data_IF_015740710512
#
_entry.id   IF_015740710512
#
_cell.length_a   1.000
_cell.length_b   1.000
_cell.length_c   1.000
_cell.angle_alpha   90.00
_cell.angle_beta   90.00
_cell.angle_gamma   90.00
#
_symmetry.space_group_name_H-M   'P 1'
#
loop_
_entity.id
_entity.type
_entity.pdbx_description
1 polymer ?
#
# COMPACT_ATOMS: atom_id res chain seq x y z
N UNK A 1 -20.60 14.66 -24.78
CA UNK A 1 -18.97 15.42 -24.47
C UNK A 1 -18.07 14.96 -24.90
N UNK A 2 -17.50 15.86 -25.61
CA UNK A 2 -15.66 15.45 -26.44
C UNK A 2 -14.83 15.59 -25.10
N UNK A 3 -13.76 14.66 -25.56
CA UNK A 3 -12.12 14.95 -25.11
C UNK A 3 -11.18 14.83 -26.21
N UNK A 4 -10.43 15.32 -25.86
CA UNK A 4 -9.05 15.39 -26.70
C UNK A 4 -7.78 15.85 -25.32
N UNK A 5 -6.70 15.08 -25.88
CA UNK A 5 -5.72 15.06 -24.87
C UNK A 5 -4.49 14.91 -25.49
N UNK A 6 -3.92 15.92 -24.94
CA UNK A 6 -2.67 15.99 -25.44
C UNK A 6 -1.55 15.38 -24.29
N UNK A 7 -0.92 14.24 -24.55
CA UNK A 7 -0.26 13.54 -23.80
C UNK A 7 1.38 13.75 -24.13
N UNK A 8 1.87 14.37 -23.19
CA UNK A 8 3.53 14.61 -23.10
C UNK A 8 4.04 13.72 -21.99
N UNK A 9 4.68 12.61 -22.03
CA UNK A 9 5.07 12.07 -20.97
C UNK A 9 7.03 12.36 -20.88
N UNK A 10 7.62 12.77 -21.98
CA UNK A 10 9.08 13.16 -22.28
C UNK A 10 9.61 11.42 -21.74
N UNK A 11 8.83 10.09 -22.05
CA UNK A 11 9.62 8.87 -22.51
C UNK A 11 8.56 7.94 -22.68
N UNK A 12 9.77 6.83 -23.27
CA UNK A 12 8.29 5.70 -24.20
C UNK A 12 7.18 4.77 -23.41
N UNK A 13 6.20 4.68 -24.01
CA UNK A 13 5.34 3.87 -23.42
C UNK A 13 4.48 2.45 -24.05
N UNK A 14 5.22 1.51 -23.01
CA UNK A 14 4.53 0.22 -23.51
C UNK A 14 3.04 0.16 -23.80
N UNK A 15 2.29 0.87 -23.08
CA UNK A 15 1.01 1.05 -22.80
C UNK A 15 0.33 2.31 -23.31
N UNK A 16 -1.04 2.20 -23.92
CA UNK A 16 -1.88 3.51 -23.30
C UNK A 16 -3.34 3.32 -23.76
N UNK A 17 -4.10 3.59 -22.77
CA UNK A 17 -5.86 2.61 -23.41
C UNK A 17 -6.37 3.48 -22.14
N UNK A 18 -8.09 3.96 -22.42
CA UNK A 18 -8.95 4.16 -21.69
C UNK A 18 -9.91 3.34 -21.56
N UNK A 19 -10.20 3.01 -20.00
CA UNK A 19 -10.56 1.73 -19.14
C UNK A 19 -11.97 2.01 -19.70
N UNK A 20 -12.84 2.92 -19.72
CA UNK A 20 -14.07 2.68 -20.35
C UNK A 20 -14.67 3.40 -21.35
N UNK A 21 -14.01 3.69 -22.17
CA UNK A 21 -14.34 4.77 -23.53
C UNK A 21 -13.32 3.74 -24.65
N UNK A 22 -13.75 4.41 -25.51
CA UNK A 22 -13.23 4.07 -26.40
C UNK A 22 -12.30 5.27 -27.97
N UNK A 23 -10.85 5.30 -27.79
CA UNK A 23 -10.35 6.35 -28.09
C UNK A 23 -9.63 6.74 -29.50
N UNK A 24 -9.24 7.21 -30.04
CA UNK A 24 -8.61 6.87 -30.98
C UNK A 24 -6.83 7.72 -30.47
N UNK A 25 -6.05 7.38 -30.80
CA UNK A 25 -4.23 7.50 -30.18
C UNK A 25 -3.90 7.37 -31.40
N UNK A 26 -3.20 8.72 -31.87
CA UNK A 26 -2.19 9.30 -32.82
C UNK A 26 -1.35 9.63 -31.71
N UNK A 27 0.35 8.91 -31.97
CA UNK A 27 1.34 8.67 -31.92
C UNK A 27 2.34 10.43 -32.36
N UNK A 28 2.27 11.60 -32.04
CA UNK A 28 2.75 12.40 -32.74
C UNK A 28 4.53 12.38 -32.24
N UNK A 29 5.34 11.84 -31.15
CA UNK A 29 6.85 11.55 -31.20
C UNK A 29 6.83 10.53 -30.40
N UNK A 30 8.05 10.68 -29.85
CA UNK A 30 8.15 9.41 -28.24
C UNK A 30 7.61 10.24 -27.33
N UNK A 31 6.95 9.30 -26.80
CA UNK A 31 6.05 9.67 -25.51
C UNK A 31 5.20 10.59 -25.64
N UNK A 32 4.85 10.90 -26.88
CA UNK A 32 3.87 12.29 -27.00
C UNK A 32 2.75 11.86 -28.01
N UNK A 33 1.43 11.83 -27.31
CA UNK A 33 -0.03 11.30 -28.11
C UNK A 33 -1.00 11.97 -27.87
N UNK A 34 -1.85 12.28 -28.60
CA UNK A 34 -2.79 12.71 -28.71
C UNK A 34 -4.22 11.88 -28.76
N UNK A 35 -5.03 11.85 -27.97
CA UNK A 35 -6.09 11.49 -27.64
C UNK A 35 -7.76 12.04 -27.93
N UNK A 36 -8.46 11.32 -28.63
CA UNK A 36 -9.33 11.70 -28.87
C UNK A 36 -10.69 10.86 -28.66
N UNK A 37 -11.77 11.11 -28.13
CA UNK A 37 -12.93 10.10 -28.22
C UNK A 37 -13.29 10.14 -30.05
N UNK A 38 -13.50 8.35 -29.85
CA UNK A 38 -14.48 7.95 -31.27
C UNK A 38 -15.70 8.30 -31.69
N UNK A 39 -16.40 8.48 -30.42
CA UNK A 39 -17.72 8.85 -30.45
C UNK A 39 -17.71 10.25 -29.20
N UNK A 40 -19.32 10.64 -29.77
CA UNK A 40 -19.74 11.33 -28.21
C UNK A 40 -20.04 10.26 -27.17
N UNK A 41 -19.93 11.22 -26.15
CA UNK A 41 -20.31 10.07 -24.94
C UNK A 41 -20.96 10.80 -23.42
N UNK A 42 -22.18 10.15 -23.53
CA UNK A 42 -22.98 10.58 -22.14
C UNK A 42 -22.29 10.86 -20.54
N UNK A 43 -22.09 11.82 -20.02
CA UNK A 43 -21.68 12.33 -19.05
C UNK A 43 -21.97 10.87 -17.41
N UNK A 44 -22.18 9.95 -17.92
CA UNK A 44 -22.95 9.14 -17.35
C UNK A 44 -21.26 8.30 -16.43
N UNK A 45 -20.34 8.38 -16.88
CA UNK A 45 -19.27 7.85 -15.96
C UNK A 45 -17.85 8.15 -16.16
N UNK A 46 -16.74 7.99 -15.21
CA UNK A 46 -15.27 8.89 -15.51
C UNK A 46 -15.06 8.13 -16.58
N UNK A 47 -14.00 9.56 -17.51
CA UNK A 47 -12.80 9.18 -18.21
C UNK A 47 -11.68 8.87 -17.43
N UNK A 48 -10.97 7.66 -17.55
CA UNK A 48 -10.00 7.08 -16.88
C UNK A 48 -9.29 6.53 -17.95
N UNK A 49 -7.66 7.49 -18.26
CA UNK A 49 -6.68 7.18 -19.07
C UNK A 49 -5.54 6.71 -18.47
N UNK A 50 -4.95 5.49 -18.85
CA UNK A 50 -3.68 4.63 -18.54
C UNK A 50 -2.73 4.28 -19.15
N UNK A 51 -1.59 4.55 -18.74
CA UNK A 51 -0.24 4.88 -18.94
C UNK A 51 0.63 4.03 -18.51
N UNK A 52 1.70 3.43 -19.18
CA UNK A 52 2.75 2.55 -18.36
C UNK A 52 4.38 2.40 -19.35
N UNK A 53 5.26 3.40 -18.76
CA UNK A 53 6.21 3.34 -19.62
C UNK A 53 6.55 2.07 -20.12
N UNK A 54 8.00 2.32 -20.69
CA UNK A 54 8.57 1.36 -20.98
C UNK A 54 9.88 0.29 -19.98
N UNK A 55 9.71 -0.92 -20.19
CA UNK A 55 10.37 -1.09 -18.31
C UNK A 55 11.85 -1.79 -18.92
N UNK A 56 12.47 -0.66 -19.35
CA UNK A 56 13.64 -1.32 -19.78
C UNK A 56 14.80 -0.93 -18.47
N UNK A 57 14.89 0.97 -18.36
CA UNK A 57 16.18 0.95 -17.65
C UNK A 57 15.09 2.21 -17.01
N UNK A 58 15.94 3.07 -16.34
CA UNK A 58 15.13 4.27 -15.54
C UNK A 58 14.79 5.10 -16.14
N UNK A 59 14.09 5.57 -16.66
CA UNK A 59 13.11 6.95 -17.54
C UNK A 59 13.15 8.68 -17.12
N UNK A 60 13.94 9.29 -17.53
CA UNK A 60 13.91 10.11 -16.99
C UNK A 60 13.10 11.30 -17.99
N UNK A 61 12.49 12.20 -17.03
CA UNK A 61 11.99 13.41 -18.46
C UNK A 61 12.22 15.02 -17.84
N UNK A 62 12.04 16.17 -18.32
CA UNK A 62 12.40 17.36 -17.85
C UNK A 62 11.53 17.99 -18.63
N UNK A 63 10.09 18.42 -17.62
CA UNK A 63 9.39 19.68 -18.81
C UNK A 63 10.12 21.14 -17.92
N UNK A 64 9.63 22.26 -18.69
CA UNK A 64 10.20 23.25 -18.11
C UNK A 64 8.82 24.51 -18.21
N UNK A 65 8.34 24.65 -17.40
CA UNK A 65 7.18 26.22 -17.80
C UNK A 65 7.77 27.65 -17.14
N UNK A 66 7.56 28.48 -18.31
CA UNK A 66 7.80 29.63 -17.62
C UNK A 66 6.53 30.25 -17.56
N UNK A 67 6.44 30.87 -16.17
CA UNK A 67 4.65 31.50 -15.67
C UNK A 67 5.30 32.78 -14.56
N UNK A 68 4.86 34.09 -15.31
CA UNK A 68 4.81 35.20 -14.64
C UNK A 68 6.59 35.63 -14.90
N UNK A 69 7.52 35.31 -15.76
CA UNK A 69 8.74 35.50 -15.81
C UNK A 69 9.73 34.42 -14.70
N UNK A 70 8.89 33.43 -14.17
CA UNK A 70 9.50 32.44 -13.58
C UNK A 70 9.90 31.48 -14.01
N UNK A 71 10.96 30.69 -14.16
CA UNK A 71 10.94 29.04 -14.69
C UNK A 71 10.91 28.14 -13.64
N UNK A 72 9.81 27.12 -13.68
CA UNK A 72 9.57 26.21 -12.85
C UNK A 72 9.58 25.01 -13.78
N UNK A 73 10.43 23.87 -13.04
CA UNK A 73 11.24 22.80 -13.48
C UNK A 73 10.49 21.56 -12.85
N UNK A 74 9.79 20.36 -14.06
CA UNK A 74 9.22 19.29 -13.39
C UNK A 74 10.10 18.19 -14.11
N UNK A 75 11.12 17.76 -12.80
CA UNK A 75 11.59 16.34 -13.12
C UNK A 75 10.84 14.95 -13.01
N UNK A 76 10.52 14.39 -13.85
CA UNK A 76 10.14 13.23 -13.41
C UNK A 76 10.85 12.07 -13.73
N UNK A 77 10.92 10.85 -12.47
CA UNK A 77 11.86 9.74 -12.49
C UNK A 77 11.01 8.73 -12.64
N UNK A 78 11.15 7.45 -13.04
CA UNK A 78 10.14 6.63 -13.81
C UNK A 78 11.06 5.17 -13.56
N UNK A 79 11.08 4.70 -12.46
CA UNK A 79 12.59 3.36 -12.40
C UNK A 79 11.97 2.67 -12.86
N UNK A 80 12.31 1.23 -13.44
CA UNK A 80 11.89 0.33 -14.01
C UNK A 80 11.09 -0.72 -12.73
N UNK A 81 10.26 -1.38 -13.53
CA UNK A 81 9.22 -1.96 -12.63
C UNK A 81 9.45 -3.40 -12.36
N UNK A 82 10.89 -4.19 -13.22
CA UNK A 82 11.14 -4.93 -12.84
C UNK A 82 13.01 -5.04 -13.07
N UNK A 83 13.34 -4.63 -11.59
CA UNK A 83 14.45 -5.04 -11.56
C UNK A 83 15.04 -6.54 -11.07
N UNK A 84 15.14 -7.16 -12.02
CA UNK A 84 15.42 -8.58 -11.79
C UNK A 84 16.62 -8.84 -10.42
N UNK A 85 17.59 -8.04 -10.42
CA UNK A 85 18.54 -8.30 -9.39
C UNK A 85 18.57 -7.41 -7.99
N UNK A 86 17.11 -7.02 -7.88
CA UNK A 86 16.70 -6.49 -6.07
C UNK A 86 16.72 -7.83 -5.14
N UNK A 87 17.34 -8.07 -4.47
CA UNK A 87 16.93 -9.10 -3.22
C UNK A 87 16.41 -8.38 -2.58
N UNK A 88 14.55 -9.34 -2.40
CA UNK A 88 13.91 -8.71 -1.71
C UNK A 88 14.67 -8.63 -0.41
N UNK A 89 14.74 -7.84 0.82
CA UNK A 89 15.37 -8.08 2.21
C UNK A 89 14.21 -9.19 2.75
N UNK A 90 14.62 -9.76 3.97
CA UNK A 90 13.87 -10.57 4.56
C UNK A 90 12.99 -9.55 5.39
N UNK A 91 11.72 -9.82 5.64
CA UNK A 91 10.61 -9.47 6.28
C UNK A 91 10.42 -9.65 7.64
N UNK A 92 10.32 -9.06 8.39
CA UNK A 92 9.58 -9.26 10.12
C UNK A 92 8.03 -7.78 9.74
N UNK A 93 7.02 -8.72 10.22
CA UNK A 93 6.35 -7.78 10.06
C UNK A 93 5.08 -8.18 10.93
N UNK A 94 4.84 -7.07 11.75
CA UNK A 94 3.73 -7.22 12.96
C UNK A 94 2.25 -6.30 12.27
N UNK A 95 0.82 -7.30 11.87
CA UNK A 95 -0.12 -6.83 11.75
C UNK A 95 -1.15 -6.37 13.00
N UNK A 96 -1.34 -5.72 13.31
CA UNK A 96 -2.19 -5.01 14.52
C UNK A 96 -3.35 -4.95 13.95
N UNK A 97 -4.48 -5.95 14.44
CA UNK A 97 -5.86 -5.67 14.16
C UNK A 97 -6.55 -5.42 14.76
N UNK A 98 -7.25 -4.38 14.56
CA UNK A 98 -8.72 -3.51 15.55
C UNK A 98 -9.90 -5.02 15.37
N UNK A 99 -10.15 -5.27 16.56
CA UNK A 99 -11.70 -6.28 16.74
C UNK A 99 -12.73 -5.72 18.00
N UNK A 100 -12.59 -4.03 18.01
CA UNK A 100 -13.16 -3.64 18.57
C UNK A 100 -14.56 -3.59 17.87
N UNK A 101 -16.07 -3.07 19.20
CA UNK A 101 -17.24 -3.20 18.52
C UNK A 101 -17.86 -2.27 17.82
N UNK A 102 -16.66 -1.30 16.98
CA UNK A 102 -17.02 -0.16 16.04
C UNK A 102 -16.70 -1.27 14.89
N UNK A 103 -15.44 -2.07 14.91
CA UNK A 103 -15.68 -3.30 13.52
C UNK A 103 -16.66 -4.07 13.25
N UNK A 104 -17.28 -4.32 13.90
CA UNK A 104 -18.55 -4.60 13.87
C UNK A 104 -18.72 -4.94 12.31
N UNK A 105 -19.37 -5.88 11.87
CA UNK A 105 -19.69 -6.25 10.51
C UNK A 105 -19.53 -5.73 9.61
N UNK A 106 -19.38 -5.16 8.74
CA UNK A 106 -18.54 -5.01 7.17
C UNK A 106 -17.37 -4.76 7.32
N UNK A 107 -16.68 -3.36 8.44
CA UNK A 107 -15.34 -3.51 8.59
C UNK A 107 -14.40 -4.96 8.67
N UNK A 108 -14.88 -5.92 9.94
CA UNK A 108 -14.38 -6.72 10.18
C UNK A 108 -13.98 -7.50 9.10
N UNK A 109 -14.95 -7.90 8.73
CA UNK A 109 -15.37 -9.09 7.59
C UNK A 109 -14.49 -8.54 6.92
N UNK A 110 -14.24 -7.36 5.59
CA UNK A 110 -13.25 -6.76 4.91
C UNK A 110 -11.68 -6.80 5.54
N UNK A 111 -11.61 -6.28 6.66
CA UNK A 111 -10.11 -6.45 7.66
C UNK A 111 -9.46 -7.95 7.17
N UNK A 112 -10.37 -8.81 7.59
CA UNK A 112 -10.15 -10.12 7.54
C UNK A 112 -9.52 -10.63 6.13
N UNK A 113 -10.74 -10.22 5.41
CA UNK A 113 -9.68 -10.55 4.05
C UNK A 113 -8.42 -10.15 3.43
N UNK A 114 -8.42 -8.54 4.23
CA UNK A 114 -7.55 -8.27 3.47
C UNK A 114 -6.16 -8.75 4.12
N UNK A 115 -6.24 -8.72 5.61
CA UNK A 115 -5.18 -9.87 6.46
C UNK A 115 -5.08 -11.30 5.96
N UNK A 116 -6.00 -11.89 5.39
CA UNK A 116 -5.39 -13.28 4.77
C UNK A 116 -4.63 -13.01 3.85
N UNK A 117 -5.51 -12.10 2.74
CA UNK A 117 -4.52 -11.76 1.59
C UNK A 117 -3.06 -11.15 1.71
N UNK A 118 -2.81 -10.71 2.87
CA UNK A 118 -1.47 -10.18 3.52
C UNK A 118 -0.74 -11.56 3.34
N UNK A 119 -1.05 -12.22 4.60
CA UNK A 119 -0.61 -13.23 4.65
C UNK A 119 -0.51 -14.84 3.68
N UNK A 120 -1.36 -14.49 3.08
CA UNK A 120 -1.10 -15.25 1.96
C UNK A 120 -0.01 -15.13 0.95
N UNK A 121 0.19 -13.91 1.11
CA UNK A 121 1.48 -13.24 0.20
C UNK A 121 2.87 -13.04 0.97
N UNK A 122 3.09 -13.46 2.27
CA UNK A 122 4.19 -13.74 3.08
C UNK A 122 5.14 -14.75 2.16
N UNK A 123 6.46 -14.84 1.88
CA UNK A 123 7.09 -15.79 1.87
C UNK A 123 7.93 -16.42 2.62
N UNK A 124 8.02 -17.19 2.67
CA UNK A 124 8.85 -18.75 3.42
C UNK A 124 9.74 -17.66 4.46
N UNK A 125 10.79 -16.88 4.35
CA UNK A 125 11.69 -16.31 4.66
C UNK A 125 11.46 -14.96 5.58
N UNK A 126 10.47 -14.92 5.57
CA UNK A 126 9.63 -13.54 6.12
C UNK A 126 8.85 -14.11 7.74
N UNK A 127 8.99 -13.28 8.49
CA UNK A 127 8.62 -13.52 9.64
C UNK A 127 7.37 -13.06 9.91
N UNK A 128 6.42 -12.95 10.62
CA UNK A 128 5.02 -12.74 11.04
C UNK A 128 4.41 -12.49 12.36
N UNK A 129 3.94 -11.49 13.00
CA UNK A 129 2.80 -12.14 14.68
C UNK A 129 1.92 -11.51 14.01
N UNK A 130 0.24 -11.44 14.15
CA UNK A 130 -0.64 -10.83 14.66
C UNK A 130 -0.92 -10.41 16.07
N UNK A 131 -1.23 -9.08 16.24
CA UNK A 131 -1.28 -8.47 17.28
C UNK A 131 -3.20 -8.20 17.28
N UNK A 132 -3.95 -8.24 18.17
CA UNK A 132 -5.49 -7.80 18.48
C UNK A 132 -5.71 -6.83 19.31
N UNK A 133 -6.41 -6.32 19.19
CA UNK A 133 -6.85 -5.52 20.45
C UNK A 133 -8.51 -5.03 20.44
N UNK A 134 -9.07 -4.35 21.45
CA UNK A 134 -10.28 -3.96 22.10
C UNK A 134 -9.89 -3.82 23.21
N UNK A 135 -10.78 -3.89 24.58
CA UNK A 135 -10.41 -3.23 25.86
C UNK A 135 -8.77 -3.73 26.01
N UNK A 136 -8.10 -5.20 25.79
CA UNK A 136 -6.96 -5.61 25.71
C UNK A 136 -5.96 -6.03 24.60
N UNK A 137 -4.86 -5.80 24.80
CA UNK A 137 -4.46 -6.74 23.68
C UNK A 137 -4.28 -8.43 23.98
N UNK A 138 -4.10 -9.45 22.65
CA UNK A 138 -3.37 -10.32 22.93
C UNK A 138 -2.43 -10.33 21.01
N UNK A 139 -1.38 -11.31 21.36
CA UNK A 139 -1.45 -11.96 20.03
C UNK A 139 -1.08 -13.57 19.69
N UNK A 140 -0.85 -13.49 18.39
CA UNK A 140 -1.22 -14.53 17.39
C UNK A 140 -0.06 -15.91 18.29
N UNK A 141 0.95 -15.17 18.34
CA UNK A 141 2.34 -15.86 18.89
C UNK A 141 3.32 -14.62 19.72
N UNK A 142 4.09 -15.66 21.04
CA UNK A 142 4.57 -14.54 21.57
C UNK A 142 5.87 -13.85 21.06
N UNK A 143 6.61 -13.97 19.51
CA UNK A 143 7.58 -13.69 19.30
C UNK A 143 7.07 -13.88 17.79
N UNK A 144 7.34 -13.14 16.87
CA UNK A 144 7.30 -13.45 15.02
C UNK A 144 7.78 -15.01 14.93
N UNK A 145 7.10 -15.71 13.63
CA UNK A 145 6.84 -17.01 13.88
C UNK A 145 7.61 -16.67 12.22
N UNK A 146 8.39 -17.72 11.38
CA UNK A 146 8.41 -18.13 10.00
C UNK A 146 7.39 -18.15 9.36
N UNK A 147 6.89 -17.68 8.18
CA UNK A 147 5.69 -17.43 7.36
C UNK A 147 5.98 -18.79 6.47
N UNK A 148 6.06 -20.32 7.12
CA UNK A 148 5.72 -21.67 6.41
C UNK A 148 4.72 -21.78 6.20
N UNK A 149 4.45 -22.52 4.82
CA UNK A 149 2.75 -22.81 4.16
C UNK A 149 2.04 -23.20 5.34
N UNK A 150 2.68 -24.07 6.37
CA UNK A 150 1.77 -24.85 8.18
C UNK A 150 1.31 -23.56 8.53
N UNK A 151 2.34 -22.67 8.74
CA UNK A 151 2.26 -21.78 10.13
C UNK A 151 1.27 -20.23 9.39
N UNK A 152 1.35 -20.22 7.96
CA UNK A 152 0.54 -19.27 7.50
C UNK A 152 -0.91 -19.70 7.21
N UNK A 153 -1.43 -21.38 6.77
CA UNK A 153 -2.48 -21.66 6.63
C UNK A 153 -3.09 -21.96 8.72
N UNK A 154 -2.51 -21.57 9.59
CA UNK A 154 -2.70 -21.83 11.01
C UNK A 154 -3.22 -20.33 11.10
N UNK A 155 -2.53 -18.93 10.69
CA UNK A 155 -2.85 -18.01 10.99
C UNK A 155 -4.28 -17.23 10.17
N UNK A 156 -4.18 -18.05 9.21
CA UNK A 156 -5.37 -17.47 8.49
C UNK A 156 -6.69 -18.32 9.26
N UNK A 157 -6.21 -19.36 8.99
CA UNK A 157 -7.60 -20.09 10.22
C UNK A 157 -8.42 -19.50 11.75
N UNK A 158 -6.85 -18.73 12.76
CA UNK A 158 -7.17 -17.42 13.34
C UNK A 158 -8.12 -16.48 13.16
N UNK A 159 -7.29 -16.31 11.80
CA UNK A 159 -8.15 -14.80 11.60
C UNK A 159 -9.43 -14.92 11.71
N UNK A 160 -9.91 -15.84 10.34
CA UNK A 160 -11.66 -16.24 10.48
C UNK A 160 -12.26 -16.17 11.07
N UNK A 161 -11.65 -16.46 12.53
CA UNK A 161 -12.87 -16.62 13.81
C UNK A 161 -12.59 -15.56 14.69
N UNK A 162 -11.98 -14.48 14.09
CA UNK A 162 -12.09 -13.10 14.85
C UNK A 162 -13.64 -12.71 15.13
N UNK A 163 -13.65 -11.94 16.27
CA UNK A 163 -14.80 -11.50 16.04
C UNK A 163 -14.98 -10.08 16.73
N UNK A 164 -15.37 -8.91 16.23
CA UNK A 164 -15.43 -7.60 16.93
C UNK A 164 -16.33 -7.44 18.25
N UNK A 165 -15.43 -6.98 18.85
CA UNK A 165 -16.19 -6.53 20.18
C UNK A 165 -15.55 -5.96 21.44
N UNK A 166 -15.84 -5.17 22.32
CA UNK A 166 -15.29 -3.82 23.49
C UNK A 166 -15.13 -3.31 23.04
N UNK A 167 -14.46 -2.37 23.70
CA UNK A 167 -13.59 -0.78 23.55
C UNK A 167 -12.32 -0.61 22.24
N UNK A 168 -11.47 -0.14 22.23
CA UNK A 168 -10.56 0.43 21.68
C UNK A 168 -9.64 1.19 21.99
N UNK A 169 -8.65 0.32 23.29
CA UNK A 169 -7.53 0.20 23.91
C UNK A 169 -6.34 -0.21 23.04
N UNK A 170 -5.48 1.04 21.73
CA UNK A 170 -4.70 1.03 21.13
C UNK A 170 -3.05 0.84 21.54
N UNK A 171 -2.81 2.02 22.98
CA UNK A 171 -1.68 1.85 22.91
C UNK A 171 -0.66 1.10 23.62
N UNK A 172 -1.38 -0.34 24.35
CA UNK A 172 -0.81 -1.55 24.52
C UNK A 172 -0.17 -2.12 23.74
N UNK A 173 -1.48 -2.63 22.58
CA UNK A 173 -1.11 -3.21 21.67
C UNK A 173 0.47 -3.12 20.16
N UNK A 174 -0.08 -1.30 19.88
CA UNK A 174 1.10 -0.28 19.60
C UNK A 174 2.47 -0.54 20.34
N UNK A 175 2.54 -0.54 21.92
CA UNK A 175 4.06 -0.76 22.66
C UNK A 175 4.17 -2.35 22.66
N UNK A 176 3.51 -3.33 22.71
CA UNK A 176 3.73 -4.33 22.50
C UNK A 176 4.57 -5.12 21.43
N UNK A 177 3.88 -4.59 20.27
CA UNK A 177 4.10 -4.47 18.50
C UNK A 177 5.48 -3.99 18.84
N UNK A 178 5.80 -3.00 19.16
CA UNK A 178 7.02 -2.06 18.65
C UNK A 178 8.46 -3.08 19.89
N UNK A 179 7.96 -3.06 20.45
CA UNK A 179 9.26 -4.14 21.60
C UNK A 179 9.16 -5.20 21.48
N UNK A 180 8.45 -6.23 19.91
CA UNK A 180 8.33 -7.39 19.26
C UNK A 180 9.29 -8.18 18.66
N UNK A 181 9.91 -6.82 17.99
CA UNK A 181 10.36 -7.05 16.82
C UNK A 181 11.87 -8.02 17.49
N UNK A 182 11.93 -8.86 16.92
CA UNK A 182 13.56 -9.99 17.42
C UNK A 182 14.40 -9.54 15.59
N UNK A 183 13.79 -9.41 14.57
CA UNK A 183 15.19 -9.90 13.57
C UNK A 183 16.25 -8.04 14.03
N UNK A 184 17.49 -8.36 13.54
CA UNK A 184 18.65 -7.57 13.65
C UNK A 184 18.22 -6.71 12.70
N UNK A 185 19.24 -5.41 12.56
CA UNK A 185 18.79 -4.38 11.78
C UNK A 185 18.57 -4.62 9.51
N UNK A 186 19.41 -6.11 9.54
CA UNK A 186 19.74 -6.24 8.15
C UNK A 186 18.07 -6.70 7.49
N UNK A 187 17.34 -6.65 8.98
CA UNK A 187 15.39 -7.36 8.60
C UNK A 187 15.01 -6.29 8.07
N UNK A 188 13.52 -6.01 6.81
CA UNK A 188 13.29 -5.13 6.70
C UNK A 188 11.85 -5.34 7.75
N UNK A 189 11.74 -4.32 8.84
CA UNK A 189 10.85 -3.92 10.45
C UNK A 189 9.45 -3.42 9.70
N UNK A 190 8.09 -3.83 9.88
CA UNK A 190 6.91 -3.27 8.93
C UNK A 190 6.11 -3.13 10.11
N UNK A 191 5.56 -2.38 10.90
CA UNK A 191 3.97 -2.46 11.62
C UNK A 191 3.06 -2.12 10.34
N UNK A 192 1.45 -2.93 10.93
CA UNK A 192 0.37 -2.69 9.63
C UNK A 192 -0.24 -2.89 10.39
N UNK A 193 -1.02 -1.66 10.66
CA UNK A 193 -2.49 -1.36 10.92
C UNK A 193 -4.00 -1.65 10.67
N UNK A 194 -5.05 -1.88 11.19
CA UNK A 194 -5.84 -2.81 10.30
C UNK A 194 -7.07 -2.20 11.28
N UNK A 195 -7.16 -1.06 11.11
CA UNK A 195 -8.58 -0.50 12.30
C UNK A 195 -9.83 0.49 11.07
N UNK A 196 -10.77 0.74 11.23
CA UNK A 196 -11.76 1.95 11.13
C UNK A 196 -11.30 2.75 10.96
N UNK A 197 -10.16 3.72 11.58
CA UNK A 197 -9.34 4.96 12.00
C UNK A 197 -10.13 5.83 13.09
N UNK A 198 -10.68 5.25 14.09
CA UNK A 198 -11.14 6.40 15.16
C UNK A 198 -9.75 5.90 16.33
N UNK A 199 -9.34 6.72 16.54
CA UNK A 199 -7.96 7.12 17.25
C UNK A 199 -8.02 7.49 18.56
N UNK A 200 -7.99 6.92 19.46
CA UNK A 200 -8.13 7.92 20.52
C UNK A 200 -6.72 7.99 21.80
N UNK A 201 -7.00 9.05 22.09
CA UNK A 201 -5.42 9.31 22.72
C UNK A 201 -4.16 9.85 21.61
N UNK A 202 -4.20 10.40 20.42
CA UNK A 202 -3.14 10.44 19.33
C UNK A 202 -1.73 10.87 20.06
N UNK A 203 -1.85 12.19 20.84
CA UNK A 203 -0.84 12.33 21.41
C UNK A 203 0.64 11.42 22.42
N UNK A 204 -0.58 10.68 22.62
CA UNK A 204 0.48 9.74 23.75
C UNK A 204 0.94 8.52 22.60
N UNK A 205 0.10 8.13 21.73
CA UNK A 205 0.45 7.05 20.39
C UNK A 205 1.82 7.74 19.69
N UNK A 206 1.59 8.91 19.02
CA UNK A 206 2.89 9.89 18.52
C UNK A 206 3.81 9.67 18.93
N UNK A 207 4.05 9.89 20.41
CA UNK A 207 5.30 10.32 21.39
C UNK A 207 5.59 8.58 21.31
N UNK A 208 4.73 7.68 21.57
CA UNK A 208 5.37 6.22 21.71
C UNK A 208 5.77 5.69 20.11
N UNK A 209 5.40 6.30 19.33
CA UNK A 209 5.73 5.80 17.82
C UNK A 209 7.65 6.44 17.61
N UNK A 210 7.28 7.68 17.94
CA UNK A 210 9.21 8.47 17.63
C UNK A 210 9.77 7.75 18.73
N UNK A 211 9.97 8.02 19.81
CA UNK A 211 10.45 7.01 20.54
C UNK A 211 11.14 5.34 20.38
N UNK A 212 9.83 4.16 20.00
CA UNK A 212 9.99 3.30 19.82
C UNK A 212 10.30 2.75 18.03
N UNK A 213 9.85 3.54 17.26
CA UNK A 213 9.52 3.04 15.82
C UNK A 213 11.69 2.66 15.43
N UNK A 214 12.24 3.31 15.49
CA UNK A 214 13.61 3.15 15.02
C UNK A 214 13.23 2.63 13.69
N UNK A 215 13.81 2.28 13.39
CA UNK A 215 14.34 1.64 11.57
C UNK A 215 12.97 1.00 10.91
N UNK A 216 11.59 0.90 11.79
CA UNK A 216 10.61 0.03 11.77
C UNK A 216 9.96 1.00 10.72
N UNK A 217 8.85 0.53 9.72
CA UNK A 217 7.86 1.38 8.78
C UNK A 217 6.74 1.09 9.67
N UNK A 218 5.65 2.13 9.56
CA UNK A 218 4.34 1.85 9.87
C UNK A 218 3.82 2.20 8.85
N UNK A 219 2.45 1.40 8.67
CA UNK A 219 1.25 1.36 7.60
C UNK A 219 0.42 1.68 8.50
N UNK A 220 -0.58 2.30 7.77
CA UNK A 220 -2.16 2.54 7.77
C UNK A 220 -3.40 1.99 7.25
#
# INVERSE_FOLDING_TARGET
>A
VEISIDLNTGFELSSLKSSFHKVDIDKLSNGHHRISLLEPISSDRDFVLRWTAVDKDTQTSLFKETQAGQDHLLLTLNPPLTNKNIHSPDREIIFIQDISGSMGGQPIRQSKIGLEMAIKRLKPRDKFNIVLFNDRYSSYSRTPVKATAKERDKAIRYVRRLQADGGTEMYPALKFSLMNFRSDKSVLKQLIFLTDGAVTQESRLFSLINRELKTARLFT
#
